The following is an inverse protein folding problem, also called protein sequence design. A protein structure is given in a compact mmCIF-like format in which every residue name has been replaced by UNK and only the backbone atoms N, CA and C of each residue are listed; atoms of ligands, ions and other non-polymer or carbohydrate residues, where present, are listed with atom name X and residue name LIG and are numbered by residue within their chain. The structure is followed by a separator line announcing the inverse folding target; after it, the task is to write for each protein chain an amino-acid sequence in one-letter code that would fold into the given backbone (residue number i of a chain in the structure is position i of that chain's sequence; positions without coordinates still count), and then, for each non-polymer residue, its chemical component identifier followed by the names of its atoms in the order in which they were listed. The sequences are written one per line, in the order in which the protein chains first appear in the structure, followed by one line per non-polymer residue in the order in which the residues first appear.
data_IF_670338007331
#
_entry.id   IF_670338007331
#
_cell.length_a   1.000
_cell.length_b   1.000
_cell.length_c   1.000
_cell.angle_alpha   90.00
_cell.angle_beta   90.00
_cell.angle_gamma   90.00
#
_symmetry.space_group_name_H-M   'P 1'
#
loop_
_entity.id
_entity.type
_entity.pdbx_description
1 polymer ?
#
# COMPACT_ATOMS: atom_id res chain seq x y z
N UNK A 1 16.10 -24.86 23.44
CA UNK A 1 16.55 -23.88 22.07
C UNK A 1 15.85 -24.93 20.43
N UNK A 2 15.79 -26.46 20.77
CA UNK A 2 15.05 -27.47 19.56
C UNK A 2 13.36 -27.28 19.66
N UNK A 3 13.07 -26.69 21.27
CA UNK A 3 11.59 -27.50 21.59
C UNK A 3 10.97 -26.13 20.84
N UNK A 4 11.58 -24.97 21.40
CA UNK A 4 10.74 -23.36 21.32
C UNK A 4 10.84 -23.19 19.46
N UNK A 5 11.70 -23.63 18.60
CA UNK A 5 11.93 -23.78 17.26
C UNK A 5 10.33 -24.55 16.74
N UNK A 6 10.53 -25.95 17.44
CA UNK A 6 8.91 -27.13 16.97
C UNK A 6 7.87 -26.29 17.48
N UNK A 7 7.70 -25.75 18.61
CA UNK A 7 6.82 -24.61 19.08
C UNK A 7 6.24 -23.85 18.45
N UNK A 8 7.00 -23.05 17.74
CA UNK A 8 7.18 -21.31 16.41
C UNK A 8 6.76 -21.96 15.35
N UNK A 9 7.72 -23.18 14.92
CA UNK A 9 7.09 -23.74 13.40
C UNK A 9 5.68 -24.14 13.22
N UNK A 10 5.52 -24.85 13.89
CA UNK A 10 3.93 -26.05 14.97
C UNK A 10 3.09 -24.62 14.91
N UNK A 11 3.63 -23.64 15.59
CA UNK A 11 2.17 -22.53 15.78
C UNK A 11 1.99 -21.85 14.47
N UNK A 12 3.36 -21.25 13.06
CA UNK A 12 2.83 -21.22 12.60
C UNK A 12 2.13 -21.92 11.37
N UNK A 13 2.50 -23.00 11.30
CA UNK A 13 1.88 -24.13 10.81
C UNK A 13 0.58 -24.40 11.21
N UNK A 14 0.12 -23.95 12.42
CA UNK A 14 -1.35 -24.43 12.94
C UNK A 14 -2.39 -22.76 12.07
N UNK A 15 -1.51 -21.77 12.33
CA UNK A 15 -1.80 -20.52 11.89
C UNK A 15 -2.42 -20.27 10.32
N UNK A 16 -1.35 -20.95 9.62
CA UNK A 16 -1.50 -21.46 8.02
C UNK A 16 -2.62 -22.29 7.61
N UNK A 17 -2.78 -22.81 8.63
CA UNK A 17 -3.90 -24.01 8.11
C UNK A 17 -5.44 -23.86 8.62
N UNK A 18 -5.23 -22.64 9.45
CA UNK A 18 -7.20 -21.83 9.56
C UNK A 18 -7.37 -21.21 8.24
N UNK A 19 -6.47 -20.77 7.55
CA UNK A 19 -6.80 -19.66 6.34
C UNK A 19 -7.32 -20.69 5.40
N UNK A 20 -7.79 -21.66 5.42
CA UNK A 20 -8.27 -22.51 4.14
C UNK A 20 -9.62 -22.32 3.53
N UNK A 21 -10.40 -20.76 4.20
CA UNK A 21 -11.41 -20.12 3.09
C UNK A 21 -11.18 -18.74 2.93
N UNK A 22 -10.14 -18.05 3.52
CA UNK A 22 -9.49 -16.46 2.95
C UNK A 22 -9.85 -16.13 1.46
N UNK A 23 -10.73 -15.87 0.52
CA UNK A 23 -10.92 -15.57 -0.22
C UNK A 23 -9.97 -13.91 -0.22
N UNK A 24 -8.56 -14.16 -0.76
CA UNK A 24 -7.87 -12.75 -0.67
C UNK A 24 -8.69 -11.81 -1.55
N UNK A 25 -9.94 -10.90 -0.69
CA UNK A 25 -10.39 -10.09 -1.55
C UNK A 25 -9.32 -8.65 -1.01
N UNK A 26 -9.13 -7.95 -2.13
CA UNK A 26 -9.05 -6.77 -2.57
C UNK A 26 -9.69 -5.65 -1.31
N UNK A 27 -9.14 -4.63 -0.79
CA UNK A 27 -9.29 -3.63 0.00
C UNK A 27 -11.01 -3.50 -0.69
N UNK A 28 -11.99 -4.00 0.21
CA UNK A 28 -13.36 -3.02 -0.51
C UNK A 28 -13.85 -1.35 0.00
N UNK A 29 -13.51 -0.77 -0.96
CA UNK A 29 -13.92 1.01 -1.09
C UNK A 29 -14.32 1.55 -1.84
N UNK A 30 -15.77 1.69 -1.67
CA UNK A 30 -16.37 2.67 -2.48
C UNK A 30 -15.46 3.82 -3.06
N UNK A 31 -14.27 4.30 -3.05
CA UNK A 31 -13.46 5.36 -3.26
C UNK A 31 -12.44 4.83 -4.27
N UNK A 32 -12.10 3.01 -3.79
CA UNK A 32 -11.25 2.38 -5.10
C UNK A 32 -12.03 2.56 -6.54
N UNK A 33 -13.20 3.02 -6.76
CA UNK A 33 -13.59 3.32 -8.34
C UNK A 33 -12.70 4.17 -8.99
N UNK A 34 -12.92 5.01 -8.23
CA UNK A 34 -11.95 6.20 -9.16
C UNK A 34 -10.32 6.02 -9.59
N UNK A 35 -10.37 6.21 -10.61
CA UNK A 35 -8.80 6.38 -11.56
C UNK A 35 -8.22 4.99 -11.32
N UNK A 36 -7.25 4.55 -10.72
CA UNK A 36 -6.39 3.33 -10.74
C UNK A 36 -6.42 2.78 -9.32
N UNK A 37 -7.90 3.46 -8.73
CA UNK A 37 -7.84 2.28 -6.97
C UNK A 37 -7.04 3.40 -5.94
N UNK A 38 -7.26 2.86 -4.56
CA UNK A 38 -6.74 3.29 -3.65
C UNK A 38 -5.23 3.22 -3.65
N UNK A 39 -4.34 4.37 -3.75
CA UNK A 39 -3.17 4.45 -3.33
C UNK A 39 -2.68 3.82 -2.11
N UNK A 40 -1.90 2.91 -2.29
CA UNK A 40 -0.97 2.23 -1.03
C UNK A 40 -0.12 3.18 -0.56
N UNK A 41 0.33 3.20 0.70
CA UNK A 41 1.35 4.15 1.51
C UNK A 41 2.35 2.96 1.26
N UNK A 42 3.52 3.10 0.73
CA UNK A 42 4.93 2.46 1.15
C UNK A 42 5.25 2.49 2.27
N UNK A 43 5.58 1.28 2.43
CA UNK A 43 6.33 1.08 4.06
C UNK A 43 6.38 -0.46 4.77
N UNK A 44 6.96 -0.99 5.19
CA UNK A 44 7.33 -2.27 6.02
C UNK A 44 6.28 -1.76 7.04
N UNK A 45 5.92 -2.82 7.81
CA UNK A 45 5.30 -2.97 9.16
C UNK A 45 6.11 -2.39 10.43
N UNK A 46 7.39 -1.65 10.47
CA UNK A 46 7.87 -1.02 11.79
C UNK A 46 7.94 0.52 11.07
N UNK A 47 7.70 0.22 9.92
CA UNK A 47 7.50 1.95 9.59
C UNK A 47 6.03 2.64 9.60
N UNK A 48 4.89 1.82 9.44
CA UNK A 48 3.51 1.93 9.27
C UNK A 48 3.19 1.68 10.74
N UNK A 49 3.72 1.65 11.74
CA UNK A 49 4.18 1.42 12.93
C UNK A 49 4.10 2.85 13.44
N UNK A 50 4.79 3.76 12.70
CA UNK A 50 5.41 5.60 13.22
C UNK A 50 4.15 5.95 11.95
N UNK A 51 2.83 5.86 12.08
CA UNK A 51 2.27 6.29 10.80
C UNK A 51 2.30 6.52 9.38
N UNK A 52 4.18 5.56 8.83
CA UNK A 52 4.78 5.76 7.72
C UNK A 52 5.69 6.61 7.44
N UNK A 53 6.62 7.19 8.91
CA UNK A 53 7.46 7.82 8.87
C UNK A 53 8.67 7.31 8.17
N UNK A 54 9.39 7.55 7.28
CA UNK A 54 10.40 6.67 5.90
C UNK A 54 11.83 7.87 5.55
N UNK A 55 11.30 8.90 5.45
CA UNK A 55 12.04 9.92 4.39
C UNK A 55 13.43 9.92 4.88
N UNK A 56 13.16 10.15 6.28
CA UNK A 56 14.54 10.44 6.94
C UNK A 56 14.92 9.37 7.79
N UNK A 57 14.44 8.39 8.17
CA UNK A 57 14.35 7.41 9.12
C UNK A 57 15.21 5.93 8.61
N UNK A 58 16.47 6.21 8.85
CA UNK A 58 17.38 4.99 8.58
C UNK A 58 17.46 3.65 9.42
N UNK A 59 17.45 2.68 9.34
CA UNK A 59 17.20 1.26 10.20
C UNK A 59 18.20 0.34 9.73
N UNK A 60 19.08 -0.29 11.38
CA UNK A 60 19.75 -1.63 10.97
C UNK A 60 19.25 -2.63 11.06
N UNK A 61 17.38 -2.38 11.63
CA UNK A 61 16.86 -3.60 11.87
C UNK A 61 15.68 -4.06 10.67
N UNK A 62 15.41 -3.46 10.02
CA UNK A 62 14.07 -3.28 8.89
C UNK A 62 14.35 -2.95 7.77
N UNK A 63 14.30 -3.04 6.34
CA UNK A 63 14.38 -2.53 5.23
C UNK A 63 13.99 -1.45 5.41
N UNK A 64 14.25 -0.03 4.92
CA UNK A 64 13.72 1.39 4.34
C UNK A 64 13.33 1.41 2.77
N UNK A 65 12.34 1.29 2.19
CA UNK A 65 11.82 1.38 0.82
C UNK A 65 11.28 2.36 0.70
N UNK A 66 11.07 3.49 1.38
CA UNK A 66 10.84 4.76 1.07
C UNK A 66 11.47 5.79 0.78
N UNK A 67 12.89 5.75 0.66
CA UNK A 67 14.33 6.18 0.64
C UNK A 67 15.18 5.58 0.39
N UNK A 68 15.83 5.73 -0.95
CA UNK A 68 16.78 4.84 -1.46
C UNK A 68 17.72 5.30 -0.73
N UNK A 69 18.48 6.36 -0.47
CA UNK A 69 19.26 6.55 -0.08
C UNK A 69 19.62 5.99 1.54
N UNK A 70 18.79 5.94 2.22
CA UNK A 70 18.91 5.15 3.45
C UNK A 70 19.38 3.66 3.66
N UNK A 71 19.12 3.18 1.86
CA UNK A 71 19.98 1.66 2.27
C UNK A 71 20.96 1.20 2.58
N UNK A 72 21.80 2.35 2.37
CA UNK A 72 23.42 1.99 3.15
C UNK A 72 23.56 1.70 4.81
N UNK A 73 22.15 1.70 5.85
CA UNK A 73 22.00 1.07 6.67
C UNK A 73 22.06 -0.40 6.77
N UNK A 74 21.38 -1.08 5.88
CA UNK A 74 21.83 -2.30 5.57
C UNK A 74 23.20 -2.89 5.31
N UNK A 75 23.79 -3.36 6.89
CA UNK A 75 24.95 -4.01 6.64
C UNK A 75 24.90 -5.42 6.08
N UNK A 76 23.92 -5.82 6.43
CA UNK A 76 23.48 -7.72 6.14
C UNK A 76 23.06 -7.96 5.26
N UNK A 77 22.97 -9.02 4.51
CA UNK A 77 21.57 -9.29 3.77
C UNK A 77 19.95 -9.71 4.70
N UNK A 78 19.36 -9.14 3.75
CA UNK A 78 17.38 -8.48 4.57
C UNK A 78 16.90 -9.59 3.45
N UNK A 79 16.07 -10.26 4.14
CA UNK A 79 14.61 -10.47 3.88
C UNK A 79 13.89 -10.09 4.63
N UNK A 80 12.66 -9.55 3.80
CA UNK A 80 11.45 -9.34 4.58
C UNK A 80 10.03 -9.66 3.98
N UNK A 81 9.04 -9.81 4.28
CA UNK A 81 7.69 -10.14 3.59
C UNK A 81 6.74 -9.50 4.92
N UNK A 82 5.66 -9.00 4.35
CA UNK A 82 4.50 -8.22 5.35
C UNK A 82 3.18 -8.70 4.74
N UNK A 83 2.26 -8.73 5.41
CA UNK A 83 0.63 -9.07 5.11
C UNK A 83 0.30 -7.54 6.04
N UNK A 84 -1.38 -7.32 5.32
CA UNK A 84 -2.22 -6.55 5.78
C UNK A 84 -3.43 -6.98 6.34
N UNK A 85 -3.86 -6.87 7.49
CA UNK A 85 -5.39 -7.18 7.20
C UNK A 85 -5.80 -5.54 7.28
N UNK A 86 -7.73 -5.68 7.11
CA UNK A 86 -7.98 -4.13 7.80
C UNK A 86 -9.42 -4.82 7.49
N UNK A 87 -10.21 -4.24 8.38
CA UNK A 87 -11.59 -4.09 8.76
C UNK A 87 -12.29 -2.55 8.30
N UNK A 88 -12.97 -2.44 7.92
CA UNK A 88 -13.97 -0.97 7.72
C UNK A 88 -15.18 -1.02 7.94
N UNK A 89 -15.67 0.39 8.97
CA UNK A 89 -17.52 0.46 8.48
C UNK A 89 -17.81 1.61 7.36
N UNK A 90 -18.02 1.07 6.70
CA UNK A 90 -18.85 2.13 5.26
C UNK A 90 -20.06 2.46 5.84
N UNK A 91 -20.42 4.10 5.67
CA UNK A 91 -21.38 4.74 6.19
C UNK A 91 -22.02 5.75 4.86
N UNK A 92 -23.28 6.08 4.60
CA UNK A 92 -23.64 7.24 4.02
C UNK A 92 -24.99 7.53 4.80
N UNK A 93 -25.23 8.67 4.30
CA UNK A 93 -26.14 9.07 5.21
C UNK A 93 -27.47 8.37 4.62
N UNK A 94 -28.31 8.31 4.74
CA UNK A 94 -29.78 7.62 4.54
C UNK A 94 -29.82 5.98 4.37
N UNK A 95 -28.50 5.34 4.57
CA UNK A 95 -27.89 4.06 4.23
C UNK A 95 -27.49 3.36 5.59
N UNK A 96 -27.96 1.94 5.99
CA UNK A 96 -27.48 0.70 7.03
C UNK A 96 -25.67 1.12 6.74
N UNK A 97 -25.09 1.11 7.86
CA UNK A 97 -23.75 0.87 7.74
C UNK A 97 -23.29 -0.64 7.67
N UNK A 98 -22.16 -0.86 6.32
CA UNK A 98 -21.83 -1.61 6.11
C UNK A 98 -20.71 -2.22 6.31
N UNK A 99 -20.03 -3.51 6.79
CA UNK A 99 -18.54 -3.52 7.22
C UNK A 99 -18.15 -4.54 6.32
N UNK A 100 -17.06 -4.10 6.01
CA UNK A 100 -15.90 -4.83 5.13
C UNK A 100 -14.85 -5.10 5.72
N UNK A 101 -14.26 -6.73 5.41
CA UNK A 101 -12.66 -6.96 6.01
C UNK A 101 -11.91 -7.27 4.39
N UNK A 102 -10.83 -6.81 4.59
CA UNK A 102 -9.87 -7.48 3.66
C UNK A 102 -8.54 -7.87 4.15
N UNK A 103 -7.18 -8.62 3.28
CA UNK A 103 -6.34 -9.03 3.42
C UNK A 103 -5.34 -8.68 2.11
N UNK A 104 -4.27 -8.43 2.41
CA UNK A 104 -3.55 -8.92 1.29
C UNK A 104 -1.99 -8.42 1.47
N UNK A 105 -1.34 -8.70 0.67
CA UNK A 105 0.31 -8.63 0.68
C UNK A 105 0.46 -7.39 0.70
N UNK A 106 1.29 -6.95 1.89
CA UNK A 106 2.34 -5.52 2.01
C UNK A 106 3.18 -5.04 0.89
N UNK A 107 4.27 -6.18 1.54
CA UNK A 107 5.35 -6.19 0.45
C UNK A 107 6.43 -7.27 1.01
N UNK A 108 6.85 -8.20 -0.58
CA UNK A 108 8.21 -9.15 -0.23
C UNK A 108 9.50 -7.80 -0.81
N UNK A 109 10.69 -7.96 0.25
CA UNK A 109 11.96 -7.43 0.24
C UNK A 109 12.71 -8.11 0.44
N UNK A 110 13.64 -8.00 -0.25
CA UNK A 110 15.54 -8.34 -0.07
C UNK A 110 16.51 -7.03 -0.51
N UNK A 111 17.47 -6.97 0.96
CA UNK A 111 18.57 -6.48 0.51
C UNK A 111 19.85 -7.12 0.88
N UNK A 112 20.69 -6.62 0.07
CA UNK A 112 22.30 -7.01 0.10
C UNK A 112 23.11 -6.16 0.03
N UNK A 113 23.67 -5.84 0.74
CA UNK A 113 25.50 -5.39 1.21
C UNK A 113 26.16 -5.63 -0.35
N UNK A 114 26.42 -4.61 -1.04
CA UNK A 114 27.70 -4.67 -1.86
C UNK A 114 28.66 -4.16 -1.35
N UNK A 115 28.43 -3.01 -0.40
CA UNK A 115 29.82 -2.77 0.69
C UNK A 115 29.55 -2.28 1.76
N UNK A 116 29.63 -2.95 2.72
CA UNK A 116 28.93 -3.12 4.42
C UNK A 116 28.73 -1.97 4.85
N UNK A 117 27.64 -1.45 5.15
CA UNK A 117 27.50 0.01 5.49
C UNK A 117 27.77 1.03 4.57
N UNK A 118 28.00 0.83 3.17
CA UNK A 118 28.81 2.01 2.17
C UNK A 118 27.67 1.68 1.41
N UNK A 119 27.32 0.56 0.88
CA UNK A 119 26.48 0.72 -0.30
C UNK A 119 25.58 -0.39 -0.26
N UNK A 120 24.49 -0.14 -0.78
CA UNK A 120 23.38 -1.76 -0.29
C UNK A 120 22.50 -1.56 -1.77
N UNK A 121 22.29 -2.58 -2.50
CA UNK A 121 20.96 -2.86 -3.35
C UNK A 121 19.70 -3.64 -2.20
N UNK A 122 19.10 -3.33 -3.01
CA UNK A 122 17.35 -3.81 -2.67
C UNK A 122 16.79 -4.19 -3.59
N UNK A 123 15.75 -5.04 -4.01
CA UNK A 123 14.64 -5.36 -4.58
C UNK A 123 13.55 -5.68 -3.64
N UNK A 124 12.38 -4.81 -3.91
CA UNK A 124 11.31 -5.02 -3.67
C UNK A 124 10.21 -4.85 -3.91
N UNK A 125 8.96 -6.16 -3.84
CA UNK A 125 7.95 -5.84 -4.27
C UNK A 125 6.35 -5.43 -3.23
N UNK A 126 5.39 -5.04 -3.89
CA UNK A 126 4.48 -3.70 -3.52
C UNK A 126 3.06 -3.57 -4.22
N UNK A 127 2.17 -3.52 -3.94
CA UNK A 127 1.27 -2.86 -4.32
C UNK A 127 1.55 -1.18 -4.33
N UNK A 128 1.17 -0.63 -5.29
CA UNK A 128 1.27 0.59 -5.66
C UNK A 128 -0.03 0.85 -5.38
N UNK A 129 -1.25 0.74 -6.09
CA UNK A 129 -2.46 1.17 -5.43
C UNK A 129 -3.66 -0.32 -5.82
N UNK A 130 -4.84 -0.26 -5.17
CA UNK A 130 -5.78 -1.60 -5.09
C UNK A 130 -7.19 -1.21 -5.55
N UNK A 131 -8.00 -1.79 -6.40
CA UNK A 131 -9.02 -1.22 -6.71
C UNK A 131 -9.65 -2.90 -6.66
N UNK A 132 -10.60 -2.30 -5.47
CA UNK A 132 -11.32 -3.16 -4.65
C UNK A 132 -12.76 -2.63 -4.37
N UNK A 133 -13.68 -2.93 -4.87
CA UNK A 133 -15.42 -2.82 -4.98
C UNK A 133 -16.12 -3.77 -5.33
N UNK A 134 -17.50 -3.79 -4.31
CA UNK A 134 -18.43 -4.51 -5.18
C UNK A 134 -20.24 -3.40 -4.49
N UNK A 135 -20.33 -2.91 -5.15
CA UNK A 135 -21.71 -2.36 -4.55
C UNK A 135 -23.03 -2.20 -5.57
N UNK A 136 -24.26 -2.33 -4.92
CA UNK A 136 -24.90 -1.88 -6.48
C UNK A 136 -26.39 -0.97 -5.70
N UNK A 137 -26.68 -0.12 -6.79
CA UNK A 137 -27.61 1.05 -6.53
C UNK A 137 -29.10 0.76 -7.42
N UNK A 138 -30.20 1.43 -7.21
CA UNK A 138 -31.25 1.07 -8.15
C UNK A 138 -31.70 2.35 -8.33
N UNK A 139 -31.97 2.54 -9.78
CA UNK A 139 -32.89 3.96 -10.20
C UNK A 139 -34.33 3.76 -10.54
N UNK A 140 -34.96 4.45 -10.28
CA UNK A 140 -36.62 4.28 -10.73
C UNK A 140 -36.46 4.93 -12.00
N UNK A 141 -37.10 3.95 -13.01
CA UNK A 141 -37.74 4.24 -14.34
C UNK A 141 -38.48 5.81 -14.64
N UNK A 142 -37.82 6.48 -15.31
CA UNK A 142 -38.45 7.87 -15.34
C UNK A 142 -39.57 7.75 -15.63
N UNK A 143 -40.81 6.78 -16.54
CA UNK A 143 -41.59 6.83 -16.65
C UNK A 143 -42.46 5.25 -16.62
N UNK A 144 -41.84 4.35 -15.32
CA UNK A 144 -42.60 3.64 -15.22
C UNK A 144 -42.74 3.05 -14.18
N UNK A 145 -42.82 1.76 -14.28
CA UNK A 145 -43.20 0.83 -12.47
C UNK A 145 -41.76 0.58 -12.01
N UNK A 146 -41.08 0.23 -12.86
CA UNK A 146 -40.22 -0.72 -12.58
C UNK A 146 -38.59 0.12 -12.32
N UNK A 147 -37.81 -0.38 -11.72
CA UNK A 147 -36.50 -0.01 -11.37
C UNK A 147 -35.18 -0.52 -11.80
N UNK A 148 -34.21 0.15 -12.35
CA UNK A 148 -32.76 -0.52 -12.93
C UNK A 148 -31.75 -0.89 -11.77
N UNK A 149 -31.60 -1.77 -11.88
CA UNK A 149 -30.56 -2.06 -10.44
C UNK A 149 -28.84 -2.77 -11.71
N UNK A 150 -28.68 -2.15 -10.40
CA UNK A 150 -27.04 -1.91 -11.09
C UNK A 150 -25.91 -2.41 -10.27
N UNK A 151 -25.15 -3.38 -10.92
CA UNK A 151 -24.45 -4.20 -9.74
C UNK A 151 -22.75 -3.62 -10.30
N UNK A 152 -21.75 -3.06 -9.69
CA UNK A 152 -20.55 -2.62 -9.59
C UNK A 152 -19.62 -3.22 -9.41
N UNK A 153 -18.56 -3.86 -9.75
CA UNK A 153 -17.80 -5.00 -9.28
C UNK A 153 -16.46 -4.55 -10.21
N UNK A 154 -15.32 -4.05 -9.21
CA UNK A 154 -13.92 -4.00 -9.25
C UNK A 154 -12.91 -4.68 -8.39
N UNK A 155 -12.01 -5.22 -9.44
CA UNK A 155 -10.99 -6.00 -9.04
C UNK A 155 -9.60 -5.50 -9.72
N UNK A 156 -8.77 -5.62 -8.77
CA UNK A 156 -7.24 -5.53 -9.53
C UNK A 156 -6.37 -4.49 -8.92
N UNK A 157 -5.43 -3.68 -9.70
CA UNK A 157 -4.57 -2.56 -9.29
C UNK A 157 -3.07 -2.24 -9.72
N UNK A 158 -2.07 -1.32 -9.39
CA UNK A 158 -1.28 -1.44 -9.64
C UNK A 158 -0.07 -1.94 -8.47
N UNK A 159 0.63 -2.61 -9.07
CA UNK A 159 1.44 -3.15 -8.63
C UNK A 159 3.08 -2.32 -8.78
N UNK A 160 3.81 -2.61 -8.11
CA UNK A 160 5.62 -2.30 -8.06
C UNK A 160 6.70 -3.40 -8.29
N UNK A 161 7.29 -3.47 -8.65
CA UNK A 161 8.71 -3.96 -8.04
C UNK A 161 9.88 -3.09 -8.44
N UNK A 162 10.20 -3.02 -7.25
CA UNK A 162 11.48 -1.66 -6.97
C UNK A 162 13.04 -2.10 -7.26
N UNK A 163 13.77 -1.74 -8.09
CA UNK A 163 14.89 -2.00 -7.64
C UNK A 163 15.83 -0.69 -7.34
N UNK A 164 16.92 -0.75 -6.21
CA UNK A 164 17.11 -0.08 -5.65
C UNK A 164 18.63 0.09 -5.02
N UNK A 165 19.28 1.09 -5.42
CA UNK A 165 20.98 1.41 -5.26
C UNK A 165 21.13 2.29 -4.27
N UNK A 166 21.39 2.01 -3.25
CA UNK A 166 21.83 3.48 -2.08
C UNK A 166 23.46 3.16 -1.15
N UNK A 167 23.66 4.68 -1.30
CA UNK A 167 24.80 4.06 -0.42
C UNK A 167 25.31 5.98 0.45
N UNK A 168 26.48 5.50 1.24
CA UNK A 168 27.11 7.12 1.71
C UNK A 168 28.07 7.16 0.65
N UNK A 169 27.81 8.46 0.53
CA UNK A 169 28.70 8.94 -0.50
C UNK A 169 30.20 9.81 -0.06
N UNK A 170 29.58 10.51 1.19
CA UNK A 170 30.65 11.50 2.17
C UNK A 170 30.20 10.78 3.30
N UNK A 171 30.70 11.01 4.94
CA UNK A 171 30.56 10.67 5.76
C UNK A 171 29.22 10.48 6.77
N UNK A 172 28.17 11.77 5.96
CA UNK A 172 27.43 12.42 6.82
C UNK A 172 26.16 12.38 5.53
N UNK A 173 26.68 12.06 4.16
CA UNK A 173 25.96 12.13 2.43
C UNK A 173 25.35 11.18 2.28
N UNK A 174 23.87 10.34 2.31
CA UNK A 174 23.81 9.55 0.96
C UNK A 174 23.33 9.81 0.11
N UNK A 175 23.55 9.02 -0.67
CA UNK A 175 22.64 9.12 -2.73
C UNK A 175 21.87 8.17 -2.93
N UNK A 176 20.61 7.76 -3.28
CA UNK A 176 20.23 6.77 -3.73
C UNK A 176 19.53 6.95 -5.08
N UNK A 177 19.33 5.69 -5.77
CA UNK A 177 18.64 5.84 -6.86
C UNK A 177 17.45 4.72 -7.05
N UNK A 178 16.44 4.79 -7.48
CA UNK A 178 15.35 3.44 -7.47
C UNK A 178 14.59 3.63 -9.39
N UNK A 179 14.60 2.19 -9.64
CA UNK A 179 13.49 2.05 -10.56
C UNK A 179 12.87 0.77 -10.27
N UNK A 180 11.67 1.34 -10.83
CA UNK A 180 10.45 0.83 -10.43
C UNK A 180 10.27 0.15 -11.49
N UNK A 181 9.61 -1.30 -11.83
CA UNK A 181 8.88 -1.70 -13.05
C UNK A 181 7.40 -1.18 -12.35
N UNK A 182 6.48 -0.81 -12.96
CA UNK A 182 5.18 -0.67 -12.36
C UNK A 182 3.87 -1.39 -13.10
N UNK A 183 3.53 -2.68 -13.09
CA UNK A 183 2.40 -3.18 -13.75
C UNK A 183 1.22 -3.22 -13.41
N UNK A 184 -0.01 -3.54 -13.96
CA UNK A 184 -1.17 -3.82 -13.74
C UNK A 184 -2.12 -4.67 -14.88
N UNK A 185 -2.92 -5.09 -13.69
CA UNK A 185 -4.59 -5.63 -14.32
C UNK A 185 -5.55 -5.06 -13.32
N UNK A 186 -6.54 -4.51 -14.18
CA UNK A 186 -7.74 -3.64 -13.32
C UNK A 186 -8.77 -4.65 -14.22
N UNK A 187 -9.60 -4.89 -13.75
CA UNK A 187 -11.04 -5.50 -14.41
C UNK A 187 -12.04 -4.44 -13.60
N UNK A 188 -13.08 -4.31 -14.53
CA UNK A 188 -14.13 -3.12 -13.99
C UNK A 188 -15.23 -4.03 -14.96
N UNK A 189 -16.71 -4.04 -13.91
CA UNK A 189 -17.47 -4.67 -14.07
C UNK A 189 -19.02 -4.02 -13.79
N UNK A 190 -19.89 -4.13 -14.79
CA UNK A 190 -20.63 -3.18 -14.08
C UNK A 190 -22.40 -3.69 -15.37
N UNK A 191 -23.11 -4.62 -14.20
CA UNK A 191 -24.54 -5.45 -14.32
C UNK A 191 -25.49 -4.63 -14.01
N UNK A 192 -26.44 -4.69 -15.23
CA UNK A 192 -27.48 -3.92 -15.19
C UNK A 192 -28.52 -4.27 -15.44
N UNK A 193 -29.71 -4.45 -14.81
CA UNK A 193 -31.12 -5.43 -15.31
C UNK A 193 -32.12 -4.97 -14.44
N UNK A 194 -33.85 -4.64 -15.22
CA UNK A 194 -34.46 -4.32 -15.13
C UNK A 194 -35.65 -5.38 -13.47
N UNK A 195 -35.56 -4.39 -12.64
CA UNK A 195 -36.27 -5.20 -11.43
C UNK A 195 -37.87 -5.32 -11.64
N UNK A 196 -38.50 -6.20 -11.60
CA UNK A 196 -39.96 -6.43 -11.23
C UNK A 196 -40.73 -6.87 -12.64
N UNK A 197 -39.69 -7.67 -13.47
CA UNK A 197 -40.41 -8.23 -14.72
C UNK A 197 -40.97 -9.49 -14.43
N UNK A 198 -41.63 -10.41 -15.36
CA UNK A 198 -42.11 -11.44 -15.04
C UNK A 198 -40.94 -12.50 -15.10
N UNK A 199 -40.54 -13.73 -14.45
CA UNK A 199 -39.67 -14.67 -14.60
C UNK A 199 -39.79 -15.18 -16.19
N UNK A 200 -41.14 -15.28 -16.78
CA UNK A 200 -41.03 -15.65 -18.17
C UNK A 200 -41.46 -14.76 -19.26
N UNK A 201 -40.55 -13.18 -19.30
CA UNK A 201 -40.49 -12.72 -19.91
C UNK A 201 -38.92 -12.33 -20.40
N UNK A 202 -38.13 -12.48 -21.17
CA UNK A 202 -36.37 -12.99 -21.49
C UNK A 202 -35.53 -11.56 -20.89
N UNK A 203 -35.91 -11.73 -19.56
CA UNK A 203 -34.85 -10.81 -18.70
C UNK A 203 -33.33 -11.17 -18.75
N UNK A 204 -33.08 -10.02 -19.51
CA UNK A 204 -31.72 -9.72 -19.79
C UNK A 204 -30.86 -8.82 -18.59
N UNK A 205 -29.70 -9.39 -18.83
CA UNK A 205 -28.72 -8.18 -17.86
C UNK A 205 -27.39 -7.98 -18.91
N UNK A 206 -27.45 -6.77 -19.09
CA UNK A 206 -26.61 -5.57 -19.50
C UNK A 206 -25.56 -5.73 -18.77
N UNK A 207 -24.27 -6.42 -19.35
CA UNK A 207 -22.86 -6.62 -18.89
C UNK A 207 -21.83 -5.44 -19.50
N UNK A 208 -21.24 -4.60 -19.20
CA UNK A 208 -20.05 -3.52 -19.63
C UNK A 208 -19.37 -4.34 -18.91
N UNK A 209 -18.38 -4.49 -19.42
CA UNK A 209 -16.37 -5.43 -18.95
C UNK A 209 -15.78 -4.98 -19.81
N UNK A 210 -14.73 -3.85 -18.58
CA UNK A 210 -13.90 -3.14 -18.79
C UNK A 210 -12.74 -4.39 -18.32
N UNK A 211 -11.28 -3.91 -19.00
CA UNK A 211 -10.18 -4.36 -18.56
C UNK A 211 -8.81 -3.43 -19.02
N UNK A 212 -7.88 -3.28 -18.11
CA UNK A 212 -6.94 -2.49 -17.86
C UNK A 212 -5.68 -3.31 -18.01
N UNK A 213 -4.56 -3.26 -18.53
CA UNK A 213 -3.68 -3.54 -17.84
C UNK A 213 -2.03 -2.23 -18.22
N UNK A 214 -1.12 -2.28 -17.67
CA UNK A 214 -0.47 -1.40 -18.43
C UNK A 214 0.99 -2.01 -17.30
N UNK A 215 2.09 -1.82 -18.13
CA UNK A 215 3.53 -1.71 -17.77
C UNK A 215 4.61 -1.03 -18.27
N UNK A 216 5.28 -0.09 -16.93
CA UNK A 216 6.72 0.51 -17.80
C UNK A 216 7.37 0.89 -16.65
N UNK A 217 8.41 1.51 -16.46
CA UNK A 217 9.45 1.89 -15.56
C UNK A 217 9.55 3.07 -15.21
N UNK A 218 9.43 3.52 -13.80
CA UNK A 218 9.07 4.76 -13.09
C UNK A 218 10.78 4.99 -12.55
N UNK A 219 11.53 5.87 -12.54
CA UNK A 219 12.56 6.60 -11.88
C UNK A 219 12.48 7.00 -10.64
N UNK A 220 13.29 7.05 -9.52
CA UNK A 220 13.32 8.15 -8.13
C UNK A 220 14.43 8.22 -7.52
N UNK A 221 14.79 9.12 -7.27
CA UNK A 221 15.93 9.57 -6.72
C UNK A 221 15.63 10.19 -4.61
N UNK A 222 16.73 9.59 -4.13
CA UNK A 222 17.12 10.01 -2.91
C UNK A 222 17.99 10.66 -2.22
N UNK A 223 18.11 11.46 -1.44
CA UNK A 223 19.48 12.47 -0.33
C UNK A 223 18.68 11.71 0.61
N UNK A 224 19.96 11.87 1.80
CA UNK A 224 19.57 11.75 3.25
C UNK A 224 20.91 12.64 3.50
N UNK A 225 21.06 13.47 5.00
CA UNK A 225 22.47 13.94 5.38
C UNK A 225 22.05 14.19 6.85
N UNK A 226 23.06 13.40 7.38
CA UNK A 226 23.15 13.00 9.17
C UNK A 226 24.12 13.93 10.15
N UNK A 227 23.62 14.88 10.65
CA UNK A 227 24.14 15.71 11.84
C UNK A 227 23.93 14.99 12.75
N UNK A 228 25.17 14.97 13.41
CA UNK A 228 25.91 14.63 15.06
C UNK A 228 26.02 15.36 15.96
N UNK A 229 24.80 15.65 16.93
CA UNK A 229 24.96 16.42 17.82
C UNK A 229 25.02 15.80 19.08
N UNK A 230 26.39 15.87 19.87
CA UNK A 230 26.53 15.29 20.86
C UNK A 230 26.46 13.81 20.71
N UNK A 231 25.72 12.62 21.30
CA UNK A 231 24.85 11.61 21.30
C UNK A 231 23.96 11.47 20.30
N UNK A 232 23.40 12.32 20.28
CA UNK A 232 22.10 12.16 19.33
C UNK A 232 22.55 12.61 18.03
N UNK A 233 21.44 12.42 16.76
CA UNK A 233 21.47 12.51 15.43
C UNK A 233 20.36 13.09 15.27
N UNK A 234 20.38 14.14 14.41
CA UNK A 234 19.47 14.86 13.13
C UNK A 234 19.64 14.60 12.26
N UNK A 235 18.52 13.84 11.45
CA UNK A 235 18.50 13.54 10.14
C UNK A 235 18.22 14.28 8.99
N UNK A 236 18.29 14.35 8.06
CA UNK A 236 17.27 14.87 7.01
C UNK A 236 17.23 13.88 5.68
N UNK A 237 15.78 14.00 5.15
CA UNK A 237 15.35 13.37 4.13
C UNK A 237 15.17 14.03 3.27
N UNK A 238 14.94 13.30 1.32
CA UNK A 238 14.14 14.04 0.58
C UNK A 238 14.25 12.94 -0.36
N UNK A 239 13.41 13.27 -0.78
CA UNK A 239 12.79 11.51 -2.19
C UNK A 239 12.36 12.58 -3.26
N UNK A 240 12.49 12.17 -4.37
CA UNK A 240 11.93 12.61 -6.03
C UNK A 240 11.78 11.57 -6.77
N UNK A 241 10.51 11.22 -7.36
CA UNK A 241 10.06 10.15 -7.93
C UNK A 241 9.84 11.12 -9.31
N UNK A 242 9.93 10.86 -10.58
CA UNK A 242 9.84 11.21 -11.59
C UNK A 242 8.36 10.80 -12.06
N UNK A 243 7.89 11.99 -12.52
CA UNK A 243 6.21 11.38 -13.61
C UNK A 243 6.72 10.56 -14.28
N UNK A 244 5.70 9.61 -14.66
CA UNK A 244 5.83 8.39 -15.76
C UNK A 244 4.80 8.40 -16.27
N UNK A 245 4.91 7.72 -17.84
CA UNK A 245 3.93 7.71 -18.88
C UNK A 245 3.51 6.39 -18.74
N UNK A 246 2.98 5.18 -17.99
CA UNK A 246 2.88 4.07 -18.45
C UNK A 246 2.16 3.58 -19.22
N UNK A 247 2.57 2.70 -20.12
CA UNK A 247 1.75 2.58 -21.56
C UNK A 247 1.09 0.83 -21.01
N UNK A 248 0.00 1.00 -21.28
CA UNK A 248 -1.23 0.07 -21.05
C UNK A 248 -1.71 -0.28 -22.34
N UNK A 249 -3.27 -1.12 -22.05
CA UNK A 249 -3.88 -1.87 -22.68
C UNK A 249 -5.36 -1.45 -22.39
N UNK A 250 -6.39 -1.33 -23.29
CA UNK A 250 -7.84 -1.09 -23.01
C UNK A 250 -8.46 -2.00 -23.37
N UNK A 251 -9.10 -2.71 -22.90
CA UNK A 251 -10.22 -3.89 -23.69
C UNK A 251 -11.67 -3.49 -23.18
N UNK A 252 -12.75 -3.36 -23.91
CA UNK A 252 -13.81 -2.92 -23.28
C UNK A 252 -15.01 -3.68 -24.29
N UNK A 253 -15.93 -4.61 -23.54
CA UNK A 253 -16.90 -5.63 -23.93
C UNK A 253 -18.26 -4.93 -23.83
N UNK A 254 -19.36 -4.64 -24.39
CA UNK A 254 -20.54 -5.01 -24.07
C UNK A 254 -20.98 -6.14 -24.17
N UNK A 255 -21.67 -6.45 -23.23
CA UNK A 255 -22.89 -7.94 -23.38
C UNK A 255 -24.27 -8.02 -23.03
N UNK A 256 -25.13 -8.69 -23.75
CA UNK A 256 -26.30 -9.18 -23.22
C UNK A 256 -26.60 -10.42 -23.07
N UNK A 257 -26.58 -11.04 -21.53
CA UNK A 257 -26.34 -12.37 -21.47
C UNK A 257 -27.76 -12.16 -20.65
N UNK A 258 -27.94 -13.63 -20.46
CA UNK A 258 -29.38 -15.02 -20.01
C UNK A 258 -28.99 -14.38 -18.19
N UNK A 259 -29.94 -14.30 -17.46
CA UNK A 259 -29.66 -14.97 -15.80
C UNK A 259 -29.02 -15.83 -16.16
N UNK A 260 -28.86 -16.54 -16.41
CA UNK A 260 -27.98 -17.83 -16.52
C UNK A 260 -26.21 -17.63 -16.80
N UNK A 261 -25.98 -16.39 -17.35
CA UNK A 261 -24.98 -15.73 -17.32
C UNK A 261 -24.26 -15.93 -19.37
N UNK A 262 -24.96 -16.79 -20.19
CA UNK A 262 -25.04 -16.84 -21.18
C UNK A 262 -24.93 -15.91 -22.03
N UNK A 263 -24.12 -15.60 -22.68
CA UNK A 263 -24.25 -14.35 -23.44
C UNK A 263 -25.18 -14.41 -25.00
N UNK A 264 -25.78 -13.79 -24.93
CA UNK A 264 -26.84 -13.61 -26.28
C UNK A 264 -25.99 -12.81 -27.40
N UNK A 265 -25.48 -11.66 -27.18
CA UNK A 265 -24.96 -10.79 -27.91
C UNK A 265 -24.05 -10.06 -27.17
N UNK A 266 -22.97 -10.07 -28.27
CA UNK A 266 -21.81 -9.46 -27.42
C UNK A 266 -20.86 -8.53 -28.71
N UNK A 267 -20.85 -7.33 -27.87
CA UNK A 267 -20.00 -6.11 -29.33
C UNK A 267 -18.77 -5.59 -28.18
N UNK A 268 -17.79 -5.93 -29.04
CA UNK A 268 -16.27 -5.58 -28.50
C UNK A 268 -15.95 -4.02 -28.82
N UNK A 269 -16.18 -2.94 -28.12
CA UNK A 269 -16.20 -1.46 -28.22
C UNK A 269 -14.59 -1.18 -28.13
N UNK A 270 -13.95 -1.78 -27.84
CA UNK A 270 -12.05 -1.43 -27.68
C UNK A 270 -11.57 -2.84 -27.44
N UNK A 271 -10.79 -3.07 -28.47
CA UNK A 271 -9.73 -4.74 -28.19
C UNK A 271 -8.21 -3.90 -28.25
N UNK A 272 -7.44 -4.30 -27.58
CA UNK A 272 -6.22 -4.11 -27.00
C UNK A 272 -6.38 -2.34 -27.44
N UNK A 273 -6.62 -1.55 -27.13
CA UNK A 273 -6.63 -0.38 -27.54
C UNK A 273 -5.24 0.04 -26.81
N UNK A 274 -4.38 0.75 -27.22
CA UNK A 274 -3.27 1.54 -26.66
C UNK A 274 -3.43 2.77 -26.05
N UNK A 275 -3.21 2.68 -24.12
CA UNK A 275 -3.27 3.54 -23.57
C UNK A 275 -2.25 4.23 -23.04
N UNK A 276 -2.34 5.29 -22.42
CA UNK A 276 -0.61 5.62 -21.34
C UNK A 276 -1.91 6.15 -19.93
N UNK A 277 -1.20 5.90 -18.68
CA UNK A 277 -1.40 6.03 -17.18
C UNK A 277 -0.19 7.43 -17.36
N UNK A 278 -0.45 8.48 -16.80
CA UNK A 278 0.05 9.71 -16.48
C UNK A 278 0.33 9.28 -15.03
N UNK A 279 1.01 8.34 -13.65
CA UNK A 279 1.51 8.71 -12.78
C UNK A 279 1.91 10.11 -12.62
N UNK A 280 2.21 10.30 -11.25
CA UNK A 280 2.51 11.97 -11.08
C UNK A 280 3.94 11.88 -10.31
N UNK A 281 4.85 12.66 -10.51
CA UNK A 281 5.70 12.72 -9.53
C UNK A 281 5.62 12.46 -8.37
N UNK A 282 6.42 12.97 -7.72
CA UNK A 282 6.74 12.84 -5.94
C UNK A 282 7.93 13.26 -5.30
N UNK A 283 7.41 14.30 -4.11
CA UNK A 283 8.03 14.86 -3.94
C UNK A 283 8.39 15.06 -2.60
N UNK A 284 9.17 14.52 -1.81
CA UNK A 284 9.21 13.94 0.26
C UNK A 284 10.10 14.71 0.46
N UNK A 285 10.02 15.35 1.79
CA UNK A 285 11.14 15.80 2.90
C UNK A 285 10.69 15.28 3.88
N UNK A 286 11.39 15.03 5.36
CA UNK A 286 11.53 14.05 6.26
C UNK A 286 13.23 14.94 7.18
N UNK A 287 12.46 15.68 8.38
CA UNK A 287 13.24 15.69 9.51
C UNK A 287 13.12 14.43 10.59
N UNK A 288 14.48 13.91 10.70
CA UNK A 288 13.90 13.10 12.12
C UNK A 288 15.19 13.54 13.05
N UNK A 289 15.12 13.21 14.21
CA UNK A 289 15.81 13.41 15.37
C UNK A 289 16.35 12.72 16.74
N UNK A 290 17.08 11.50 16.95
CA UNK A 290 17.32 10.75 17.84
C UNK A 290 18.75 9.81 18.46
N UNK A 291 18.64 9.36 19.40
CA UNK A 291 19.59 9.08 19.71
C UNK A 291 19.47 6.89 18.99
N UNK A 292 20.48 7.14 18.41
CA UNK A 292 20.35 5.13 17.59
C UNK A 292 20.29 3.92 18.70
N UNK A 293 19.26 3.48 18.33
CA UNK A 293 18.96 2.10 19.22
C UNK A 293 18.21 2.32 20.21
N UNK A 294 17.53 3.49 20.73
CA UNK A 294 17.28 4.49 21.97
C UNK A 294 16.06 4.82 21.55
N UNK A 295 15.81 5.82 20.77
CA UNK A 295 14.75 6.93 20.59
C UNK A 295 15.15 7.83 19.31
N UNK A 296 13.48 7.68 18.64
CA UNK A 296 13.56 8.45 17.46
C UNK A 296 12.16 9.31 17.47
N UNK A 297 12.43 10.71 17.26
CA UNK A 297 10.94 11.18 16.66
C UNK A 297 11.25 11.73 15.16
N UNK A 298 10.34 12.24 14.25
CA UNK A 298 10.60 12.50 13.27
C UNK A 298 9.25 13.26 12.73
N UNK A 299 9.12 14.03 11.36
CA UNK A 299 8.01 14.18 10.53
C UNK A 299 8.77 14.04 9.14
N UNK A 300 7.59 13.68 8.28
CA UNK A 300 7.84 13.47 6.73
C UNK A 300 6.60 14.29 5.93
N UNK A 301 6.82 14.98 5.53
CA UNK A 301 6.07 15.50 4.30
C UNK A 301 5.88 15.22 2.90
N UNK A 302 4.97 14.49 2.46
CA UNK A 302 4.80 13.93 0.68
C UNK A 302 4.00 14.47 -0.21
N UNK A 303 4.05 15.31 -1.37
CA UNK A 303 2.78 15.15 -2.15
C UNK A 303 3.13 14.91 -3.99
N UNK A 304 1.98 14.72 -4.12
CA UNK A 304 2.17 14.83 -5.46
C UNK A 304 0.95 14.64 -6.07
N UNK A 305 1.10 15.99 -7.78
CA UNK A 305 0.22 16.72 -8.00
C UNK A 305 -0.21 15.67 -9.36
N UNK A 306 -2.01 14.88 -8.77
CA UNK A 306 -2.48 14.50 -9.30
C UNK A 306 -3.23 15.03 -10.71
N UNK A 307 -3.35 16.04 -10.48
CA UNK A 307 -3.69 16.68 -12.16
C UNK A 307 -3.31 16.73 -13.13
N UNK A 308 -2.26 15.93 -13.26
CA UNK A 308 -1.43 15.76 -14.71
C UNK A 308 -1.94 13.74 -15.18
N UNK A 309 -2.96 13.44 -14.60
CA UNK A 309 -3.20 12.14 -14.00
C UNK A 309 -4.23 11.91 -15.38
N UNK A 310 -3.70 11.26 -16.90
CA UNK A 310 -4.86 11.07 -17.77
C UNK A 310 -4.41 9.63 -17.75
N UNK A 311 -5.84 8.55 -17.67
CA UNK A 311 -6.01 7.83 -18.14
C UNK A 311 -7.09 7.11 -17.47
N UNK A 312 -7.94 8.08 -16.99
CA UNK A 312 -9.13 7.68 -16.78
C UNK A 312 -10.07 7.08 -17.70
N UNK A 313 -10.68 6.05 -17.63
CA UNK A 313 -11.70 5.37 -18.83
C UNK A 313 -13.11 5.22 -18.24
N UNK A 314 -13.23 5.87 -17.26
CA UNK A 314 -14.38 5.31 -16.37
C UNK A 314 -15.45 6.57 -16.81
N UNK A 315 -16.59 5.91 -16.76
CA UNK A 315 -17.98 6.10 -17.35
C UNK A 315 -18.76 7.42 -16.38
N UNK A 316 -17.95 7.15 -14.88
CA UNK A 316 -17.94 8.28 -14.01
C UNK A 316 -16.92 9.35 -14.31
N UNK A 317 -17.71 10.57 -14.18
CA UNK A 317 -16.60 11.52 -13.86
C UNK A 317 -15.73 11.72 -12.79
N UNK A 318 -14.58 11.71 -13.03
CA UNK A 318 -13.17 11.89 -11.97
C UNK A 318 -12.63 13.03 -11.91
N UNK A 319 -12.82 13.23 -10.79
CA UNK A 319 -11.83 14.89 -10.53
C UNK A 319 -10.95 14.76 -9.67
N UNK A 320 -9.78 14.88 -9.94
CA UNK A 320 -8.05 14.76 -9.23
C UNK A 320 -7.66 16.18 -8.87
N UNK A 321 -6.92 16.17 -7.41
CA UNK A 321 -6.16 17.19 -7.33
C UNK A 321 -4.83 16.44 -6.73
N UNK A 322 -4.20 17.54 -6.44
CA UNK A 322 -2.92 17.28 -5.43
C UNK A 322 -3.04 16.60 -4.13
N UNK A 323 -2.41 15.93 -4.04
CA UNK A 323 -2.59 15.08 -2.45
C UNK A 323 -1.55 15.08 -1.96
N UNK A 324 -1.42 15.27 -0.24
CA UNK A 324 -0.54 15.85 0.27
C UNK A 324 -0.92 14.90 1.46
N UNK A 325 0.33 14.38 2.29
CA UNK A 325 0.19 13.44 3.47
C UNK A 325 1.72 13.93 4.58
N UNK A 326 1.00 14.26 5.79
CA UNK A 326 1.50 14.61 6.86
C UNK A 326 1.54 13.66 7.47
N UNK A 327 3.17 13.63 8.27
CA UNK A 327 3.06 12.23 9.14
C UNK A 327 4.06 12.54 10.65
N UNK A 328 3.74 12.20 11.39
CA UNK A 328 4.39 12.43 12.68
C UNK A 328 4.85 11.12 13.67
N UNK A 329 6.13 10.97 14.29
CA UNK A 329 6.04 9.13 14.36
C UNK A 329 7.82 9.38 15.31
N UNK A 330 7.12 8.18 16.19
CA UNK A 330 8.60 7.87 17.46
C UNK A 330 8.33 6.97 17.22
N UNK A 331 9.54 6.65 17.52
CA UNK A 331 9.73 5.12 18.49
C UNK A 331 11.27 5.17 19.72
N UNK A 332 11.02 3.85 20.24
CA UNK A 332 11.33 3.85 21.66
C UNK A 332 12.27 2.41 21.63
N UNK A 333 12.92 2.21 22.13
CA UNK A 333 14.11 0.94 22.13
C UNK A 333 14.19 1.35 24.10
N UNK A 334 13.60 0.69 24.97
CA UNK A 334 14.23 0.77 26.24
C UNK A 334 15.79 0.38 26.79
N UNK A 335 16.04 -0.57 26.49
CA UNK A 335 17.75 -1.15 26.51
C UNK A 335 17.70 -2.47 25.33
N UNK A 336 18.01 -2.12 23.95
CA UNK A 336 18.32 -3.57 23.20
C UNK A 336 18.96 -3.95 23.77
N UNK A 337 20.44 -4.09 24.24
CA UNK A 337 21.47 -4.91 25.06
C UNK A 337 20.88 -6.10 26.16
N UNK A 338 19.82 -5.74 26.88
CA UNK A 338 19.21 -5.88 27.87
C UNK A 338 19.65 -7.50 28.12
N UNK A 339 20.26 -8.04 28.73
CA UNK A 339 19.81 -10.05 29.08
C UNK A 339 18.58 -10.32 29.94
N UNK A 340 18.23 -9.63 30.68
CA UNK A 340 17.79 -10.78 32.15
C UNK A 340 16.36 -10.18 31.11
N UNK A 341 15.23 -8.66 30.75
CA UNK A 341 14.45 -8.98 30.45
C UNK A 341 14.05 -8.40 29.19
N UNK A 342 13.06 -9.31 28.17
CA UNK A 342 12.51 -9.21 26.78
C UNK A 342 12.06 -7.93 26.95
N UNK A 343 11.15 -7.45 27.15
CA UNK A 343 10.11 -6.30 27.14
C UNK A 343 11.23 -4.78 27.18
N UNK A 344 12.15 -4.79 26.84
CA UNK A 344 13.37 -3.88 27.43
C UNK A 344 14.43 -3.52 26.04
N UNK A 345 13.80 -4.62 24.69
CA UNK A 345 14.57 -5.49 23.49
C UNK A 345 13.67 -4.92 22.89
N UNK A 346 12.14 -4.70 22.98
CA UNK A 346 11.28 -4.89 22.83
C UNK A 346 11.24 -2.64 21.80
N UNK A 347 10.99 -2.43 20.57
CA UNK A 347 10.73 -1.18 20.06
C UNK A 347 9.87 -0.97 19.53
N UNK A 348 8.96 0.10 20.55
CA UNK A 348 7.68 -0.06 20.43
C UNK A 348 8.06 1.82 19.65
N UNK A 349 6.44 1.79 18.76
CA UNK A 349 6.31 2.71 18.19
C UNK A 349 4.69 3.42 17.98
N UNK A 350 5.04 4.50 17.75
CA UNK A 350 3.48 6.08 17.99
C UNK A 350 3.72 6.54 16.49
N UNK A 351 2.36 6.93 15.93
CA UNK A 351 2.72 7.75 14.72
C UNK A 351 1.23 8.34 14.40
N UNK A 352 0.88 9.00 13.83
CA UNK A 352 -0.16 9.67 13.35
C UNK A 352 -0.38 10.11 11.94
N UNK A 353 -0.87 10.37 11.04
CA UNK A 353 -0.86 10.32 9.36
C UNK A 353 -1.96 11.08 9.59
N UNK A 354 -2.02 12.05 8.24
CA UNK A 354 -3.10 13.12 8.09
C UNK A 354 -2.67 13.03 6.32
N UNK A 355 -3.58 12.09 5.31
CA UNK A 355 -3.64 12.13 4.38
C UNK A 355 -4.88 12.95 3.66
N UNK A 356 -4.35 13.95 2.51
CA UNK A 356 -5.51 14.60 1.40
C UNK A 356 -5.60 13.83 0.18
N UNK A 357 -5.97 13.00 0.29
CA UNK A 357 -6.08 11.63 -1.02
C UNK A 357 -6.36 12.83 -2.27
N UNK A 358 -5.90 11.87 -3.77
CA UNK A 358 -5.91 12.66 -4.86
C UNK A 358 -7.52 12.76 -5.29
N UNK A 359 -8.93 12.28 -4.59
CA UNK A 359 -9.89 11.75 -5.15
C UNK A 359 -10.81 13.47 -4.76
N UNK A 360 -11.03 13.91 -5.65
CA UNK A 360 -12.44 14.91 -5.25
C UNK A 360 -13.81 14.28 -5.72
N UNK A 361 -15.03 14.27 -5.04
CA UNK A 361 -15.81 13.78 -5.28
C UNK A 361 -17.35 14.99 -4.68
N UNK A 362 -18.01 15.43 -5.89
CA UNK A 362 -19.60 16.19 -5.12
C UNK A 362 -18.25 17.45 -5.01
N UNK A 363 -17.13 18.27 -5.74
CA UNK A 363 -16.19 19.85 -5.37
C UNK A 363 -15.90 19.47 -3.81
N UNK A 364 -15.35 18.04 -3.29
CA UNK A 364 -14.76 17.56 -2.01
C UNK A 364 -13.78 16.79 -2.08
N UNK A 365 -12.79 17.42 -1.60
CA UNK A 365 -11.66 16.21 -1.43
C UNK A 365 -11.35 15.66 -0.58
N UNK A 366 -11.14 14.33 0.00
CA UNK A 366 -11.10 13.41 0.49
C UNK A 366 -10.31 13.32 1.25
N UNK A 367 -10.28 13.27 2.40
CA UNK A 367 -9.21 13.09 3.68
C UNK A 367 -9.36 11.94 4.43
N UNK A 368 -8.10 11.49 4.53
CA UNK A 368 -7.79 10.08 5.43
C UNK A 368 -7.03 10.56 6.76
N UNK A 369 -7.04 10.73 8.05
CA UNK A 369 -6.70 10.33 9.42
C UNK A 369 -6.28 9.72 10.08
N UNK A 370 -5.17 8.37 10.53
CA UNK A 370 -5.16 7.92 10.73
C UNK A 370 -4.09 7.80 12.13
N UNK A 371 -4.46 7.28 13.34
CA UNK A 371 -3.35 6.79 14.81
C UNK A 371 -2.74 5.82 15.01
N UNK A 372 -1.45 5.46 14.78
CA UNK A 372 -0.46 3.78 14.69
C UNK A 372 0.22 3.76 15.77
N UNK A 373 0.06 2.71 16.30
CA UNK A 373 0.95 1.69 17.12
C UNK A 373 1.64 0.93 16.40
N UNK A 374 2.89 0.15 17.12
CA UNK A 374 3.81 -1.07 16.59
C UNK A 374 4.76 -1.18 17.55
N UNK A 375 5.44 -2.32 17.27
CA UNK A 375 6.16 -3.10 18.08
C UNK A 375 7.00 -3.99 17.51
N UNK A 376 8.53 -4.12 17.50
CA UNK A 376 9.21 -4.67 16.84
C UNK A 376 9.92 -5.87 17.80
N UNK A 377 9.52 -7.37 17.88
CA UNK A 377 9.86 -7.70 18.54
C UNK A 377 11.27 -8.76 18.08
N UNK A 378 11.91 -8.28 18.75
CA UNK A 378 13.87 -9.17 18.26
C UNK A 378 13.75 -10.61 18.68
N UNK A 379 14.09 -11.87 17.48
CA UNK A 379 13.24 -12.94 17.60
C UNK A 379 15.18 -13.81 17.72
N UNK A 380 15.96 -13.31 16.87
CA UNK A 380 16.97 -13.91 17.02
C UNK A 380 18.06 -13.48 16.16
N UNK A 381 19.08 -13.06 16.62
CA UNK A 381 20.74 -11.85 16.34
C UNK A 381 19.84 -10.97 16.14
N UNK A 382 19.39 -11.02 14.52
CA UNK A 382 19.17 -9.76 13.78
C UNK A 382 17.68 -9.50 13.38
N UNK A 383 17.40 -10.49 13.63
CA UNK A 383 15.74 -10.72 13.08
C UNK A 383 14.60 -10.35 13.73
N UNK A 384 13.68 -9.74 13.52
CA UNK A 384 12.41 -9.70 14.32
C UNK A 384 11.01 -9.92 13.14
N UNK A 385 10.00 -9.84 14.53
CA UNK A 385 8.92 -9.67 14.03
C UNK A 385 8.06 -8.38 14.32
N UNK A 386 7.75 -8.19 13.43
CA UNK A 386 7.34 -6.51 13.59
C UNK A 386 5.49 -6.25 13.48
N UNK A 387 5.04 -5.60 14.29
CA UNK A 387 3.29 -5.75 14.37
C UNK A 387 3.16 -4.15 14.37
N UNK A 388 2.12 -3.70 13.87
CA UNK A 388 1.81 -2.51 13.11
C UNK A 388 -0.29 -2.44 13.13
N UNK A 389 -0.75 -0.96 14.18
CA UNK A 389 -1.86 -1.12 14.23
C UNK A 389 -2.24 0.68 13.86
N UNK A 390 -3.27 0.43 12.88
CA UNK A 390 -3.83 2.08 13.03
C UNK A 390 -5.44 1.73 12.91
N UNK A 391 -5.58 2.76 13.65
CA UNK A 391 -6.92 2.97 13.56
C UNK A 391 -7.22 4.81 13.29
N UNK A 392 -8.26 5.24 12.34
CA UNK A 392 -8.65 5.99 11.49
C UNK A 392 -10.36 5.93 10.62
N UNK A 393 -10.14 7.07 10.34
CA UNK A 393 -11.15 7.42 9.15
C UNK A 393 -10.81 8.38 8.16
N UNK A 394 -11.73 7.65 7.07
CA UNK A 394 -11.53 8.37 5.83
C UNK A 394 -13.07 8.91 5.42
N UNK A 395 -12.81 10.42 4.55
CA UNK A 395 -13.83 10.75 3.77
C UNK A 395 -14.99 11.23 5.09
N UNK A 396 -16.01 11.58 5.02
CA UNK A 396 -17.07 12.54 5.07
C UNK A 396 -18.52 12.09 5.27
N UNK A 397 -19.57 12.22 6.24
CA UNK A 397 -20.82 11.97 5.45
C UNK A 397 -21.64 13.15 4.76
N UNK A 398 -20.67 14.80 5.11
CA UNK A 398 -21.19 15.95 4.46
C UNK A 398 -21.28 16.10 2.80
N UNK A 399 -22.33 16.28 1.99
CA UNK A 399 -22.35 16.57 0.48
C UNK A 399 -22.69 15.23 0.04
N UNK A 400 -23.48 14.16 1.27
CA UNK A 400 -23.94 12.82 0.77
C UNK A 400 -22.48 12.18 0.08
N UNK A 401 -21.46 12.30 0.78
CA UNK A 401 -20.08 11.45 0.32
C UNK A 401 -20.57 10.17 1.81
N UNK A 402 -19.45 9.64 1.60
CA UNK A 402 -19.14 8.43 2.32
C UNK A 402 -17.83 8.32 2.78
N UNK A 403 -18.63 7.88 4.23
CA UNK A 403 -17.21 7.78 5.34
C UNK A 403 -16.70 6.35 6.16
N UNK A 404 -15.19 6.01 5.80
CA UNK A 404 -15.22 4.61 6.24
C UNK A 404 -14.36 4.90 7.57
N UNK A 405 -15.03 4.27 8.40
CA UNK A 405 -14.09 4.24 9.66
C UNK A 405 -13.26 2.83 9.84
N UNK A 406 -11.81 3.27 9.96
CA UNK A 406 -11.05 1.90 9.84
C UNK A 406 -10.40 0.92 10.72
N UNK A 407 -9.78 -0.21 10.62
CA UNK A 407 -8.97 -0.67 11.78
C UNK A 407 -7.97 -1.51 10.88
N UNK A 408 -7.06 -1.51 10.52
CA UNK A 408 -5.32 -1.94 9.69
C UNK A 408 -4.65 -2.67 11.12
N UNK A 409 -4.33 -3.72 10.36
CA UNK A 409 -3.41 -4.48 11.33
C UNK A 409 -2.34 -5.00 10.21
N UNK A 410 -1.01 -4.65 10.76
CA UNK A 410 0.59 -5.06 9.75
C UNK A 410 1.22 -6.00 10.97
N UNK A 411 1.41 -6.76 9.95
CA UNK A 411 2.46 -7.81 10.56
C UNK A 411 3.47 -8.13 9.13
N UNK A 412 4.58 -8.49 9.65
CA UNK A 412 6.04 -8.80 8.93
C UNK A 412 7.37 -9.61 9.70
N UNK A 413 7.70 -10.19 8.81
CA UNK A 413 8.93 -10.84 8.93
C UNK A 413 9.99 -10.21 8.67
N UNK A 414 11.09 -9.74 9.39
CA UNK A 414 12.48 -9.41 9.13
C UNK A 414 13.44 -10.67 9.46
N UNK A 415 14.19 -10.99 8.43
CA UNK A 415 15.11 -12.18 8.52
C UNK A 415 16.97 -11.34 8.64
N UNK A 416 17.80 -11.39 9.15
CA UNK A 416 19.36 -10.47 8.95
C UNK A 416 19.99 -11.69 8.75
N UNK A 417 20.86 -12.13 7.77
CA UNK A 417 22.04 -12.80 7.58
C UNK A 417 23.11 -12.36 7.65
N UNK A 418 24.02 -12.78 8.51
CA UNK A 418 25.17 -11.44 8.25
C UNK A 418 26.46 -12.73 7.68
N UNK A 419 25.76 -14.03 7.48
CA UNK A 419 27.02 -14.96 6.70
C UNK A 419 26.34 -15.66 5.47
N UNK A 420 25.65 -14.86 4.26
CA UNK A 420 25.48 -14.74 3.08
C UNK A 420 26.20 -15.13 2.50
N UNK A 421 27.53 -13.91 2.82
CA UNK A 421 28.79 -13.91 1.49
C UNK A 421 29.90 -14.20 2.75
N UNK A 422 29.93 -15.15 3.76
CA UNK A 422 31.16 -15.71 4.56
C UNK A 422 31.22 -17.08 3.55
N UNK A 423 32.27 -17.21 2.21
CA UNK A 423 32.55 -18.63 2.26
C UNK A 423 33.01 -19.58 3.46
N UNK A 424 32.65 -20.71 3.67
CA UNK A 424 33.21 -21.32 4.78
C UNK A 424 34.56 -21.67 4.05
N UNK A 425 35.58 -21.33 5.06
CA UNK A 425 36.78 -22.27 5.05
C UNK A 425 36.83 -23.45 5.44
N UNK A 426 37.15 -24.39 4.27
CA UNK A 426 37.13 -25.96 4.72
C UNK A 426 38.76 -25.87 5.17
N UNK A 427 38.91 -26.23 6.33
CA UNK A 427 40.34 -27.03 7.27
C UNK A 427 39.80 -28.20 6.55
#
# INVERSE_FOLDING_TARGET
MRLIRRLVFGGCALLALSFSTVYSQATYSPYSIIGIGDIIDPGVPAVQGMGGLGISNGSYWYLNNSNPALLHYNAVALFSAGIIGETKTIQQTGFEPYNSSSGQLQHAAMAFPLISRKLSFSLVLQPYSVVGYEFSYSVPETNGTNNYTTFNKGNGGFNELKFSLGGLVFQNLSLGIKASYVFSAIRKEFTTFVEGLPLNTSNYLAVYSERQSANDFRLGLGIAYNFKIGENKLNLGAIYDLQANIKGNYFLRLEQQTLNGSAIFADTLADNTRRYYTLPGTIGFGISYGKEGQWLIGADYKTQDWNVFDGSVSSIPEDFDRSSKYVLGAEFTPDINSITNYAKRITYRVGASFYQTPYVVNGTQINDFGINFGWSLPVARFSALDFGFQVGNRGTLDNNLIREDYFKIFFGATFNDNRWFVRPKYN
#
